data_IF_676696375955
#
_entry.id   IF_676696375955
#
_cell.length_a   1.000
_cell.length_b   1.000
_cell.length_c   1.000
_cell.angle_alpha   90.00
_cell.angle_beta   90.00
_cell.angle_gamma   90.00
#
_symmetry.space_group_name_H-M   'P 1'
#
loop_
_entity.id
_entity.type
_entity.pdbx_description
1 polymer ?
2 water ?
#
# COMPACT_ATOMS: atom_id res chain seq x y z
N UNK A 36 -21.83 -13.93 -13.93
CA UNK A 36 -21.21 -13.80 -15.25
C UNK A 36 -20.65 -15.14 -15.72
N UNK A 37 -20.74 -15.37 -17.02
CA UNK A 37 -20.18 -16.55 -17.64
C UNK A 37 -18.71 -16.32 -17.93
N UNK A 38 -18.26 -15.07 -17.84
CA UNK A 38 -16.98 -14.68 -18.41
C UNK A 38 -15.83 -14.45 -17.41
N UNK A 39 -16.16 -14.03 -16.20
CA UNK A 39 -15.13 -13.76 -15.19
C UNK A 39 -15.58 -14.25 -13.82
N UNK A 40 -14.62 -14.42 -12.93
CA UNK A 40 -14.92 -14.70 -11.53
C UNK A 40 -15.09 -13.41 -10.74
N UNK A 41 -15.82 -13.49 -9.64
CA UNK A 41 -16.04 -12.36 -8.76
C UNK A 41 -16.01 -12.89 -7.33
N UNK A 42 -15.83 -12.00 -6.36
CA UNK A 42 -15.88 -12.47 -4.96
C UNK A 42 -17.24 -13.08 -4.65
N UNK A 43 -17.28 -14.06 -3.75
CA UNK A 43 -18.55 -14.74 -3.45
C UNK A 43 -19.59 -13.83 -2.81
N UNK A 44 -19.14 -12.71 -2.24
CA UNK A 44 -20.09 -11.78 -1.60
C UNK A 44 -20.67 -10.80 -2.59
N UNK A 45 -20.28 -10.91 -3.85
CA UNK A 45 -20.85 -10.03 -4.85
C UNK A 45 -22.00 -10.69 -5.59
N UNK A 46 -23.11 -9.99 -5.66
CA UNK A 46 -24.28 -10.46 -6.38
C UNK A 46 -24.74 -9.36 -7.31
N UNK A 47 -25.25 -9.76 -8.46
CA UNK A 47 -25.71 -8.81 -9.45
C UNK A 47 -26.88 -7.97 -8.95
N UNK A 48 -27.64 -8.51 -8.01
CA UNK A 48 -28.81 -7.80 -7.54
C UNK A 48 -28.51 -6.39 -7.04
N UNK A 49 -27.25 -6.09 -6.71
CA UNK A 49 -26.91 -4.73 -6.28
C UNK A 49 -27.12 -3.73 -7.41
N UNK A 50 -27.19 -4.22 -8.64
CA UNK A 50 -27.44 -3.35 -9.79
C UNK A 50 -28.89 -2.90 -9.91
N UNK A 51 -29.79 -3.54 -9.17
CA UNK A 51 -31.23 -3.39 -9.39
C UNK A 51 -31.79 -1.97 -9.44
N UNK A 52 -31.38 -1.13 -8.49
CA UNK A 52 -31.96 0.19 -8.36
C UNK A 52 -30.97 1.29 -8.67
N UNK A 53 -29.91 0.97 -9.40
CA UNK A 53 -28.88 1.95 -9.65
C UNK A 53 -29.43 3.01 -10.58
N UNK A 54 -29.20 4.27 -10.22
CA UNK A 54 -29.62 5.36 -11.07
C UNK A 54 -28.37 5.71 -11.84
N UNK A 55 -28.40 5.50 -13.15
CA UNK A 55 -27.19 5.67 -13.93
C UNK A 55 -26.94 7.11 -14.33
N UNK A 56 -26.60 7.88 -13.31
CA UNK A 56 -26.25 9.27 -13.48
C UNK A 56 -25.13 9.54 -12.49
N UNK A 57 -24.23 10.43 -12.84
CA UNK A 57 -23.11 10.78 -11.96
C UNK A 57 -23.67 11.28 -10.63
N UNK A 58 -23.10 10.78 -9.53
CA UNK A 58 -23.48 11.24 -8.20
C UNK A 58 -23.11 12.70 -8.04
N UNK A 59 -24.05 13.54 -7.56
CA UNK A 59 -23.74 14.97 -7.46
C UNK A 59 -22.69 15.28 -6.40
N UNK A 60 -21.89 16.32 -6.63
CA UNK A 60 -20.89 16.73 -5.66
C UNK A 60 -21.56 17.50 -4.51
N UNK A 61 -20.93 17.44 -3.34
CA UNK A 61 -21.39 18.23 -2.20
C UNK A 61 -20.17 18.67 -1.41
N UNK A 62 -20.37 19.67 -0.57
CA UNK A 62 -19.30 20.23 0.23
C UNK A 62 -19.33 19.72 1.65
N UNK A 63 -18.18 19.25 2.10
CA UNK A 63 -18.00 18.85 3.47
C UNK A 63 -16.74 19.54 3.96
N UNK A 64 -16.88 20.38 4.97
CA UNK A 64 -15.76 21.13 5.52
C UNK A 64 -15.03 21.93 4.45
N UNK A 65 -15.79 22.53 3.54
CA UNK A 65 -15.22 23.41 2.54
C UNK A 65 -14.57 22.74 1.34
N UNK A 66 -14.66 21.42 1.24
CA UNK A 66 -14.06 20.72 0.12
C UNK A 66 -15.06 19.85 -0.60
N UNK A 67 -14.91 19.74 -1.91
CA UNK A 67 -15.83 18.98 -2.74
C UNK A 67 -15.68 17.46 -2.58
N UNK A 68 -16.81 16.78 -2.49
CA UNK A 68 -16.85 15.35 -2.29
C UNK A 68 -17.87 14.66 -3.18
N UNK A 69 -17.60 13.40 -3.52
CA UNK A 69 -18.55 12.60 -4.26
C UNK A 69 -18.87 11.31 -3.55
N UNK A 70 -20.15 11.00 -3.40
CA UNK A 70 -20.55 9.78 -2.75
C UNK A 70 -21.84 9.97 -1.99
N UNK A 71 -21.97 9.27 -0.88
CA UNK A 71 -23.17 9.30 -0.07
C UNK A 71 -22.92 10.15 1.16
N UNK A 72 -23.71 11.21 1.30
CA UNK A 72 -23.55 12.14 2.42
C UNK A 72 -23.73 11.43 3.75
N UNK A 73 -22.84 11.73 4.69
CA UNK A 73 -22.92 11.21 6.05
C UNK A 73 -22.55 9.74 6.12
N UNK A 74 -22.04 9.20 5.03
CA UNK A 74 -21.63 7.80 5.03
C UNK A 74 -20.22 7.63 4.48
N UNK A 75 -20.10 7.56 3.17
CA UNK A 75 -18.81 7.42 2.54
C UNK A 75 -18.74 8.26 1.27
N UNK A 76 -17.58 8.83 1.01
CA UNK A 76 -17.39 9.65 -0.19
C UNK A 76 -15.92 9.69 -0.56
N UNK A 78 -12.86 12.27 -2.63
CA UNK A 78 -12.61 13.62 -3.07
C UNK A 78 -13.12 13.78 -4.49
N UNK A 79 -13.74 14.93 -4.78
CA UNK A 79 -14.24 15.17 -6.11
C UNK A 79 -13.04 15.44 -7.00
N UNK A 80 -12.42 14.37 -7.49
CA UNK A 80 -11.25 14.51 -8.33
C UNK A 80 -11.56 13.91 -9.70
N UNK A 81 -11.01 14.50 -10.76
CA UNK A 81 -11.32 13.96 -12.09
C UNK A 81 -10.71 12.57 -12.29
N UNK A 82 -11.53 11.67 -12.82
CA UNK A 82 -11.10 10.29 -13.07
C UNK A 82 -10.88 10.07 -14.57
N UNK A 83 -9.64 9.79 -14.93
CA UNK A 83 -9.30 9.63 -16.33
C UNK A 83 -9.07 8.15 -16.60
N UNK A 84 -9.77 7.59 -17.59
CA UNK A 84 -9.65 6.17 -17.86
C UNK A 84 -8.20 5.83 -18.14
N UNK A 85 -7.75 4.69 -17.59
CA UNK A 85 -6.39 4.19 -17.80
C UNK A 85 -5.29 5.08 -17.23
N UNK A 86 -5.63 5.85 -16.20
CA UNK A 86 -4.67 6.64 -15.46
C UNK A 86 -4.83 6.36 -13.98
N UNK A 87 -3.80 5.81 -13.36
CA UNK A 87 -3.80 5.58 -11.92
C UNK A 87 -3.86 6.93 -11.21
N UNK A 88 -4.88 7.12 -10.37
CA UNK A 88 -5.03 8.36 -9.63
C UNK A 88 -5.24 8.05 -8.16
N UNK A 89 -4.40 8.65 -7.31
CA UNK A 89 -4.56 8.46 -5.88
C UNK A 89 -5.69 9.38 -5.42
N UNK A 90 -6.76 8.80 -4.91
CA UNK A 90 -7.88 9.63 -4.50
C UNK A 90 -8.21 9.43 -3.04
N UNK A 92 -10.25 8.98 0.16
CA UNK A 92 -11.57 8.53 0.54
C UNK A 92 -11.89 8.98 1.96
N UNK A 93 -13.17 9.25 2.22
CA UNK A 93 -13.60 9.80 3.50
C UNK A 93 -14.71 8.96 4.11
N UNK A 94 -14.53 8.59 5.37
CA UNK A 94 -15.49 7.75 6.08
C UNK A 94 -16.30 8.59 7.04
N UNK A 95 -17.40 9.14 6.51
CA UNK A 95 -18.22 10.13 7.19
C UNK A 95 -19.09 9.50 8.26
N UNK A 96 -19.47 8.26 8.03
CA UNK A 96 -20.31 7.53 8.97
C UNK A 96 -19.61 7.38 10.33
N UNK A 97 -20.20 7.98 11.38
CA UNK A 97 -19.66 7.90 12.74
C UNK A 97 -19.74 6.48 13.29
N UNK A 98 -20.53 5.63 12.65
CA UNK A 98 -20.59 4.22 13.03
C UNK A 98 -20.15 3.30 11.89
N UNK A 100 -18.60 0.51 9.97
CA UNK A 100 -18.28 -0.86 10.40
C UNK A 100 -16.79 -1.13 10.30
N UNK A 101 -16.30 -2.05 11.11
CA UNK A 101 -14.90 -2.44 11.06
C UNK A 101 -14.68 -3.53 10.01
N UNK A 102 -13.56 -3.47 9.28
CA UNK A 102 -13.19 -4.53 8.35
C UNK A 102 -12.35 -4.07 7.18
N UNK A 103 -11.89 -5.01 6.36
CA UNK A 103 -11.19 -4.61 5.14
C UNK A 103 -12.23 -4.00 4.20
N UNK A 104 -11.80 -3.04 3.40
CA UNK A 104 -12.71 -2.36 2.48
C UNK A 104 -12.59 -2.95 1.08
N UNK A 105 -13.73 -3.31 0.50
CA UNK A 105 -13.76 -3.80 -0.88
C UNK A 105 -14.53 -2.87 -1.80
N UNK A 106 -14.03 -2.72 -3.02
CA UNK A 106 -14.72 -1.99 -4.05
C UNK A 106 -14.82 -2.84 -5.29
N UNK A 107 -16.06 -3.10 -5.73
CA UNK A 107 -16.31 -3.87 -6.93
C UNK A 107 -17.05 -3.00 -7.93
N UNK A 108 -16.44 -2.76 -9.09
CA UNK A 108 -16.97 -1.81 -10.06
C UNK A 108 -17.60 -2.50 -11.27
N UNK A 109 -18.65 -1.88 -11.80
CA UNK A 109 -19.23 -2.32 -13.06
C UNK A 109 -19.55 -1.12 -13.93
N UNK A 110 -19.21 -1.24 -15.20
CA UNK A 110 -19.53 -0.19 -16.14
C UNK A 110 -21.02 -0.25 -16.44
N UNK A 111 -21.57 0.88 -16.87
CA UNK A 111 -22.95 0.93 -17.30
C UNK A 111 -23.15 -0.07 -18.42
N UNK A 112 -24.19 -0.89 -18.31
CA UNK A 112 -24.49 -1.88 -19.33
C UNK A 112 -23.67 -3.16 -19.25
N UNK A 113 -22.92 -3.32 -18.17
CA UNK A 113 -22.05 -4.47 -18.00
C UNK A 113 -22.54 -5.39 -16.87
N UNK A 114 -22.30 -6.69 -17.02
CA UNK A 114 -22.56 -7.64 -15.94
C UNK A 114 -21.22 -8.23 -15.49
N UNK A 115 -20.14 -7.59 -15.91
CA UNK A 115 -18.80 -8.08 -15.64
C UNK A 115 -18.10 -7.22 -14.58
N UNK A 116 -18.05 -7.71 -13.33
CA UNK A 116 -17.43 -6.92 -12.26
C UNK A 116 -15.92 -6.88 -12.39
N UNK A 117 -15.31 -5.83 -11.89
CA UNK A 117 -13.88 -5.70 -11.94
C UNK A 117 -13.39 -4.97 -10.72
N UNK A 118 -12.16 -5.24 -10.34
CA UNK A 118 -11.51 -4.53 -9.24
C UNK A 118 -10.88 -3.27 -9.78
N UNK A 119 -10.78 -2.23 -8.96
CA UNK A 119 -10.07 -1.09 -9.39
C UNK A 119 -8.93 -0.75 -8.47
N UNK A 120 -8.59 -1.50 -7.45
CA UNK A 120 -7.48 -1.00 -6.66
C UNK A 120 -6.11 -1.37 -7.23
N UNK A 121 -5.22 -0.38 -7.32
CA UNK A 121 -3.85 -0.57 -7.73
C UNK A 121 -3.02 0.06 -6.65
N UNK A 122 -2.81 -0.69 -5.57
CA UNK A 122 -2.21 -0.18 -4.37
C UNK A 122 -0.67 -0.27 -4.38
N UNK A 123 -0.04 0.82 -3.99
CA UNK A 123 1.39 0.87 -3.71
C UNK A 123 2.22 0.37 -4.90
N UNK A 124 1.90 0.90 -6.08
CA UNK A 124 2.63 0.59 -7.30
C UNK A 124 2.44 -0.87 -7.73
N UNK A 125 1.40 -1.53 -7.22
CA UNK A 125 1.14 -2.90 -7.63
C UNK A 125 0.82 -2.99 -9.11
N UNK A 126 1.19 -4.10 -9.73
CA UNK A 126 0.88 -4.30 -11.13
C UNK A 126 -0.50 -4.96 -11.27
N UNK A 127 -1.03 -5.43 -10.14
CA UNK A 127 -2.31 -6.13 -10.12
C UNK A 127 -3.44 -5.34 -9.47
N UNK A 128 -4.61 -5.36 -10.12
CA UNK A 128 -5.79 -4.74 -9.52
C UNK A 128 -6.39 -5.63 -8.42
N UNK A 129 -6.70 -5.03 -7.28
CA UNK A 129 -7.23 -5.80 -6.13
C UNK A 129 -8.63 -5.35 -5.74
N UNK A 130 -9.42 -6.28 -5.23
CA UNK A 130 -10.80 -6.03 -4.82
C UNK A 130 -10.82 -5.25 -3.52
N UNK A 131 -9.84 -5.56 -2.66
CA UNK A 131 -9.93 -5.24 -1.24
C UNK A 131 -8.66 -4.61 -0.69
N UNK A 132 -8.81 -3.63 0.19
CA UNK A 132 -7.65 -2.99 0.80
C UNK A 132 -6.93 -4.01 1.68
N UNK A 133 -5.62 -3.85 1.88
CA UNK A 133 -4.92 -4.77 2.77
C UNK A 133 -5.14 -4.35 4.20
N UNK A 134 -5.54 -3.09 4.39
CA UNK A 134 -5.73 -2.58 5.74
C UNK A 134 -7.18 -2.66 6.20
N UNK A 135 -7.36 -2.67 7.52
CA UNK A 135 -8.67 -2.76 8.13
C UNK A 135 -9.10 -1.36 8.53
N UNK A 136 -10.30 -0.94 8.15
CA UNK A 136 -10.79 0.36 8.57
C UNK A 136 -11.80 0.21 9.70
N UNK A 137 -12.10 1.32 10.37
CA UNK A 137 -13.12 1.36 11.43
C UNK A 137 -13.65 2.80 11.56
N UNK A 138 -14.46 3.04 12.60
CA UNK A 138 -15.05 4.35 12.86
C UNK A 138 -14.05 5.47 13.13
N UNK A 139 -12.80 5.12 13.40
CA UNK A 139 -11.76 6.09 13.71
C UNK A 139 -10.82 6.36 12.53
N UNK A 140 -10.96 5.61 11.44
CA UNK A 140 -10.09 5.83 10.29
C UNK A 140 -10.27 7.19 9.64
N UNK A 141 -11.52 7.58 9.45
CA UNK A 141 -11.85 8.89 8.91
C UNK A 141 -11.49 9.08 7.45
N UNK A 142 -10.21 8.94 7.12
CA UNK A 142 -9.77 9.11 5.74
C UNK A 142 -8.66 8.14 5.33
N UNK A 143 -8.62 7.84 4.03
CA UNK A 143 -7.70 6.86 3.47
C UNK A 143 -7.47 7.09 1.98
N UNK A 144 -6.21 7.17 1.56
CA UNK A 144 -5.88 7.36 0.14
C UNK A 144 -5.91 6.04 -0.61
N UNK A 145 -6.62 6.02 -1.73
CA UNK A 145 -6.72 4.84 -2.57
C UNK A 145 -6.35 5.17 -4.00
N UNK A 146 -5.48 4.35 -4.59
CA UNK A 146 -5.11 4.56 -5.98
C UNK A 146 -5.99 3.69 -6.86
N UNK A 148 -7.98 2.94 -10.89
CA UNK A 148 -7.94 3.08 -12.33
C UNK A 148 -9.15 2.36 -12.94
N UNK A 149 -9.82 3.02 -13.89
CA UNK A 149 -10.92 2.44 -14.63
C UNK A 149 -10.50 2.22 -16.08
N UNK A 150 -10.84 1.06 -16.65
CA UNK A 150 -10.35 0.67 -17.98
C UNK A 150 -10.92 1.46 -19.15
N UNK A 151 -12.08 2.10 -19.01
CA UNK A 151 -12.60 2.86 -20.14
C UNK A 151 -13.50 3.97 -19.66
N UNK A 152 -13.72 4.97 -20.52
CA UNK A 152 -14.51 6.14 -20.14
C UNK A 152 -16.00 5.86 -20.18
N UNK A 153 -16.73 6.46 -19.25
CA UNK A 153 -18.16 6.29 -19.15
C UNK A 153 -18.58 6.28 -17.70
N UNK A 154 -19.82 5.87 -17.44
CA UNK A 154 -20.32 5.77 -16.07
C UNK A 154 -20.00 4.38 -15.50
N UNK A 155 -19.58 4.39 -14.24
CA UNK A 155 -19.24 3.20 -13.49
C UNK A 155 -19.93 3.27 -12.15
N UNK A 156 -20.52 2.16 -11.71
CA UNK A 156 -21.03 2.08 -10.35
C UNK A 156 -19.99 1.46 -9.44
N UNK A 157 -19.81 2.05 -8.26
CA UNK A 157 -18.86 1.53 -7.30
C UNK A 157 -19.59 0.86 -6.14
N UNK A 158 -19.53 -0.47 -6.08
CA UNK A 158 -20.17 -1.20 -4.98
C UNK A 158 -19.20 -1.41 -3.83
N UNK A 159 -19.59 -0.98 -2.64
CA UNK A 159 -18.66 -0.90 -1.51
C UNK A 159 -19.06 -1.90 -0.42
N UNK A 160 -18.08 -2.66 0.04
CA UNK A 160 -18.28 -3.68 1.07
C UNK A 160 -17.29 -3.42 2.18
N UNK A 161 -17.70 -3.73 3.40
CA UNK A 161 -16.79 -3.73 4.53
C UNK A 161 -16.93 -5.05 5.23
N UNK A 162 -15.80 -5.69 5.47
CA UNK A 162 -15.79 -7.00 6.08
C UNK A 162 -16.68 -7.96 5.30
N UNK A 163 -16.69 -7.78 3.96
CA UNK A 163 -17.43 -8.61 3.02
C UNK A 163 -18.94 -8.44 3.06
N UNK A 164 -19.40 -7.44 3.80
CA UNK A 164 -20.83 -7.12 3.88
C UNK A 164 -21.11 -5.84 3.10
N UNK A 165 -22.17 -5.85 2.30
CA UNK A 165 -22.53 -4.69 1.49
C UNK A 165 -22.73 -3.44 2.33
N UNK A 166 -22.11 -2.33 1.91
CA UNK A 166 -22.22 -1.09 2.66
C UNK A 166 -23.05 -0.07 1.91
N UNK A 167 -22.59 0.30 0.72
CA UNK A 167 -23.31 1.20 -0.14
C UNK A 167 -22.76 1.16 -1.56
N UNK A 168 -23.27 2.05 -2.40
CA UNK A 168 -22.83 2.13 -3.79
C UNK A 168 -23.05 3.55 -4.32
N UNK A 169 -22.25 3.96 -5.29
CA UNK A 169 -22.54 5.20 -6.00
C UNK A 169 -21.88 5.23 -7.37
N UNK A 170 -22.33 6.14 -8.23
CA UNK A 170 -21.89 6.19 -9.61
C UNK A 170 -20.92 7.33 -9.86
N UNK A 171 -19.85 7.05 -10.59
CA UNK A 171 -18.87 8.08 -10.93
C UNK A 171 -18.70 8.12 -12.43
N UNK A 172 -18.05 9.17 -12.91
CA UNK A 172 -17.79 9.32 -14.34
C UNK A 172 -16.30 9.20 -14.61
N UNK A 173 -15.94 8.40 -15.61
CA UNK A 173 -14.56 8.37 -16.06
C UNK A 173 -14.49 9.06 -17.40
N UNK A 174 -13.51 9.94 -17.55
CA UNK A 174 -13.33 10.69 -18.77
C UNK A 174 -12.32 9.99 -19.66
N UNK B 36 15.29 -16.67 17.37
CA UNK B 36 15.57 -18.07 17.08
C UNK B 36 14.64 -18.97 17.90
N UNK B 37 14.83 -19.00 19.20
CA UNK B 37 13.94 -19.70 20.12
C UNK B 37 12.55 -19.08 20.26
N UNK B 38 12.48 -17.76 20.28
CA UNK B 38 11.21 -17.09 20.52
C UNK B 38 10.40 -16.59 19.34
N UNK B 39 10.99 -16.47 18.17
CA UNK B 39 10.24 -15.96 17.03
C UNK B 39 10.45 -16.72 15.75
N UNK B 40 9.45 -16.65 14.88
CA UNK B 40 9.60 -17.20 13.54
C UNK B 40 10.19 -16.18 12.57
N UNK B 41 10.79 -16.65 11.50
CA UNK B 41 11.36 -15.77 10.49
C UNK B 41 11.11 -16.41 9.11
N UNK B 42 11.24 -15.64 8.04
CA UNK B 42 11.07 -16.28 6.73
C UNK B 42 12.14 -17.36 6.50
N UNK B 43 11.79 -18.41 5.77
CA UNK B 43 12.74 -19.49 5.55
C UNK B 43 13.93 -19.05 4.70
N UNK B 44 13.80 -17.96 3.95
CA UNK B 44 14.95 -17.49 3.14
C UNK B 44 15.92 -16.63 3.97
N UNK B 45 15.58 -16.42 5.23
CA UNK B 45 16.44 -15.71 6.16
C UNK B 45 17.30 -16.66 6.95
N UNK B 46 18.57 -16.33 7.11
CA UNK B 46 19.42 -17.10 8.01
C UNK B 46 20.32 -16.13 8.77
N UNK B 47 20.54 -16.40 10.06
CA UNK B 47 21.32 -15.50 10.90
C UNK B 47 22.73 -15.21 10.39
N UNK B 48 23.23 -16.08 9.52
CA UNK B 48 24.58 -15.90 9.00
C UNK B 48 24.74 -14.59 8.21
N UNK B 49 23.63 -13.94 7.86
CA UNK B 49 23.72 -12.63 7.19
C UNK B 49 24.43 -11.62 8.08
N UNK B 50 24.49 -11.90 9.38
CA UNK B 50 25.18 -11.01 10.29
C UNK B 50 26.70 -11.12 10.22
N UNK B 51 27.22 -12.18 9.59
CA UNK B 51 28.65 -12.49 9.75
C UNK B 51 29.62 -11.35 9.41
N UNK B 52 29.33 -10.58 8.36
CA UNK B 52 30.28 -9.54 7.96
C UNK B 52 29.76 -8.11 8.14
N UNK B 53 28.80 -7.93 9.03
CA UNK B 53 28.19 -6.62 9.21
C UNK B 53 29.15 -5.64 9.87
N UNK B 54 29.27 -4.45 9.31
CA UNK B 54 30.07 -3.44 9.95
C UNK B 54 29.11 -2.57 10.72
N UNK B 55 29.18 -2.63 12.03
CA UNK B 55 28.19 -1.93 12.84
C UNK B 55 28.52 -0.47 13.02
N UNK B 56 28.51 0.24 11.90
CA UNK B 56 28.70 1.66 11.86
C UNK B 56 27.61 2.20 10.97
N UNK B 57 26.93 3.26 11.38
CA UNK B 57 25.90 3.82 10.53
C UNK B 57 26.46 4.03 9.13
N UNK B 58 25.69 3.62 8.13
CA UNK B 58 26.11 3.78 6.75
C UNK B 58 26.24 5.24 6.40
N UNK B 59 27.41 5.62 5.83
CA UNK B 59 27.67 7.04 5.57
C UNK B 59 26.72 7.61 4.51
N UNK B 60 26.38 8.87 4.70
CA UNK B 60 25.49 9.57 3.78
C UNK B 60 26.22 9.97 2.52
N UNK B 61 25.46 10.12 1.45
CA UNK B 61 26.02 10.60 0.20
C UNK B 61 25.00 11.40 -0.62
N UNK B 62 25.49 12.12 -1.61
CA UNK B 62 24.62 12.91 -2.48
C UNK B 62 24.48 12.21 -3.83
N UNK B 63 23.25 12.06 -4.29
CA UNK B 63 23.00 11.56 -5.64
C UNK B 63 22.05 12.52 -6.29
N UNK B 64 22.53 13.21 -7.31
CA UNK B 64 21.71 14.17 -8.04
C UNK B 64 21.09 15.22 -7.13
N UNK B 65 21.87 15.69 -6.16
CA UNK B 65 21.43 16.77 -5.30
C UNK B 65 20.57 16.38 -4.12
N UNK B 66 20.39 15.09 -3.89
CA UNK B 66 19.56 14.64 -2.77
C UNK B 66 20.39 13.81 -1.80
N UNK B 67 20.27 14.10 -0.52
CA UNK B 67 21.05 13.36 0.49
C UNK B 67 20.46 11.97 0.73
N UNK B 68 21.33 10.96 0.73
CA UNK B 68 20.90 9.57 0.83
C UNK B 68 21.68 8.84 1.91
N UNK B 69 21.12 7.72 2.35
CA UNK B 69 21.79 6.80 3.25
C UNK B 69 21.63 5.38 2.70
N UNK B 70 22.73 4.65 2.59
CA UNK B 70 22.66 3.29 2.11
C UNK B 70 23.86 2.95 1.24
N UNK B 71 23.67 2.07 0.26
CA UNK B 71 24.78 1.65 -0.58
C UNK B 71 24.76 2.33 -1.94
N UNK B 72 25.84 3.06 -2.25
CA UNK B 72 25.95 3.79 -3.51
C UNK B 72 25.85 2.87 -4.71
N UNK B 73 25.05 3.27 -5.69
CA UNK B 73 24.93 2.53 -6.92
C UNK B 73 24.09 1.27 -6.77
N UNK B 74 23.51 1.07 -5.60
CA UNK B 74 22.66 -0.08 -5.39
C UNK B 74 21.31 0.30 -4.82
N UNK B 75 21.25 0.44 -3.50
CA UNK B 75 20.01 0.79 -2.85
C UNK B 75 20.23 1.77 -1.70
N UNK B 76 19.28 2.67 -1.50
CA UNK B 76 19.39 3.65 -0.42
C UNK B 76 18.04 4.23 0.00
N UNK B 78 16.20 7.94 1.91
CA UNK B 78 16.39 9.36 2.15
C UNK B 78 17.09 9.57 3.48
N UNK B 79 18.02 10.52 3.53
CA UNK B 79 18.71 10.83 4.77
C UNK B 79 17.75 11.54 5.69
N UNK B 80 16.86 10.79 6.30
CA UNK B 80 15.89 11.33 7.23
C UNK B 80 16.08 10.61 8.56
N UNK B 81 15.90 11.32 9.67
CA UNK B 81 16.05 10.68 10.98
C UNK B 81 14.95 9.64 11.25
N UNK B 82 15.31 8.49 11.78
CA UNK B 82 14.34 7.45 12.10
C UNK B 82 14.13 7.46 13.61
N UNK B 83 12.89 7.65 14.02
CA UNK B 83 12.59 7.74 15.44
C UNK B 83 11.92 6.47 15.91
N UNK B 84 12.44 5.88 16.97
CA UNK B 84 11.91 4.63 17.51
C UNK B 84 10.42 4.72 17.88
N UNK B 85 9.67 3.68 17.50
CA UNK B 85 8.24 3.59 17.81
C UNK B 85 7.40 4.67 17.14
N UNK B 86 7.89 5.16 16.00
CA UNK B 86 7.15 6.12 15.18
C UNK B 86 7.06 5.66 13.74
N UNK B 87 5.85 5.44 13.24
CA UNK B 87 5.66 5.11 11.83
C UNK B 87 5.95 6.32 10.95
N UNK B 88 6.99 6.24 10.14
CA UNK B 88 7.37 7.35 9.28
C UNK B 88 7.58 6.88 7.84
N UNK B 89 6.94 7.56 6.90
CA UNK B 89 7.11 7.24 5.47
C UNK B 89 8.45 7.76 4.98
N UNK B 90 9.30 6.87 4.48
CA UNK B 90 10.60 7.26 3.97
C UNK B 90 10.76 6.79 2.54
N UNK B 92 12.53 5.26 -0.56
CA UNK B 92 13.64 4.37 -0.93
C UNK B 92 14.03 4.61 -2.37
N UNK B 93 15.31 4.43 -2.67
CA UNK B 93 15.85 4.67 -4.00
C UNK B 93 16.59 3.43 -4.50
N UNK B 94 16.25 2.99 -5.71
CA UNK B 94 16.86 1.82 -6.31
C UNK B 94 17.86 2.23 -7.37
N UNK B 95 19.09 2.48 -6.92
CA UNK B 95 20.12 3.08 -7.75
C UNK B 95 20.72 2.10 -8.74
N UNK B 96 20.67 0.83 -8.39
CA UNK B 96 21.20 -0.22 -9.27
C UNK B 96 20.40 -0.20 -10.57
N UNK B 97 21.08 0.08 -11.69
CA UNK B 97 20.44 0.10 -13.01
C UNK B 97 19.98 -1.30 -13.44
N UNK B 98 20.49 -2.32 -12.76
CA UNK B 98 20.10 -3.70 -13.03
C UNK B 98 19.45 -4.36 -11.81
N UNK B 100 17.23 -6.44 -9.71
CA UNK B 100 16.51 -7.68 -10.03
C UNK B 100 15.01 -7.47 -9.86
N UNK B 101 14.20 -8.26 -10.57
CA UNK B 101 12.75 -8.16 -10.46
C UNK B 101 12.22 -8.98 -9.30
N UNK B 102 11.24 -8.45 -8.58
CA UNK B 102 10.61 -9.22 -7.52
C UNK B 102 10.05 -8.41 -6.38
N UNK B 103 9.38 -9.08 -5.44
CA UNK B 103 8.90 -8.41 -4.24
C UNK B 103 10.14 -8.10 -3.41
N UNK B 104 10.07 -6.99 -2.69
CA UNK B 104 11.16 -6.54 -1.85
C UNK B 104 10.91 -6.93 -0.38
N UNK B 105 11.89 -7.59 0.23
CA UNK B 105 11.80 -7.94 1.65
C UNK B 105 12.87 -7.21 2.44
N UNK B 106 12.51 -6.81 3.65
CA UNK B 106 13.43 -6.17 4.57
C UNK B 106 13.34 -6.87 5.91
N UNK B 107 14.45 -7.41 6.37
CA UNK B 107 14.48 -8.10 7.65
C UNK B 107 15.46 -7.40 8.53
N UNK B 108 14.99 -6.90 9.66
CA UNK B 108 15.84 -6.08 10.52
C UNK B 108 16.26 -6.84 11.75
N UNK B 109 17.48 -6.56 12.18
CA UNK B 109 17.99 -7.08 13.44
C UNK B 109 18.71 -5.98 14.19
N UNK B 110 18.46 -5.87 15.49
CA UNK B 110 19.16 -4.90 16.29
C UNK B 110 20.55 -5.41 16.55
N UNK B 111 21.49 -4.49 16.81
CA UNK B 111 22.84 -4.89 17.19
C UNK B 111 22.78 -5.76 18.42
N UNK B 112 23.43 -6.92 18.35
CA UNK B 112 23.50 -7.86 19.46
C UNK B 112 22.29 -8.77 19.62
N UNK B 113 21.42 -8.75 18.60
CA UNK B 113 20.19 -9.51 18.68
C UNK B 113 20.20 -10.69 17.72
N UNK B 114 19.50 -11.77 18.08
CA UNK B 114 19.31 -12.91 17.19
C UNK B 114 17.84 -13.00 16.79
N UNK B 115 17.09 -11.94 17.09
CA UNK B 115 15.64 -11.92 16.90
C UNK B 115 15.24 -11.04 15.73
N UNK B 116 14.94 -11.64 14.59
CA UNK B 116 14.62 -10.80 13.44
C UNK B 116 13.21 -10.20 13.51
N UNK B 117 13.02 -9.06 12.88
CA UNK B 117 11.71 -8.47 12.89
C UNK B 117 11.40 -7.85 11.56
N UNK B 118 10.14 -7.90 11.19
CA UNK B 118 9.69 -7.15 10.03
C UNK B 118 9.53 -5.72 10.48
N UNK B 119 9.74 -4.79 9.58
CA UNK B 119 9.44 -3.41 9.83
C UNK B 119 8.46 -2.76 8.86
N UNK B 120 7.81 -3.46 7.93
CA UNK B 120 7.02 -2.55 7.09
C UNK B 120 5.60 -2.41 7.60
N UNK B 121 5.02 -1.20 7.60
CA UNK B 121 3.59 -1.06 7.83
C UNK B 121 3.01 -0.46 6.56
N UNK B 122 2.48 -1.31 5.68
CA UNK B 122 2.06 -0.89 4.35
C UNK B 122 0.60 -0.45 4.31
N UNK B 123 0.35 0.69 3.67
CA UNK B 123 -1.01 1.16 3.39
C UNK B 123 -1.87 1.21 4.65
N UNK B 124 -1.34 1.76 5.74
CA UNK B 124 -2.10 1.95 7.00
C UNK B 124 -2.51 0.66 7.69
N UNK B 125 -1.89 -0.44 7.27
CA UNK B 125 -2.14 -1.73 7.88
C UNK B 125 -1.69 -1.73 9.33
N UNK B 126 -2.36 -2.51 10.16
CA UNK B 126 -1.97 -2.53 11.55
C UNK B 126 -0.86 -3.56 11.78
N UNK B 127 -0.56 -4.36 10.76
CA UNK B 127 0.44 -5.44 10.88
C UNK B 127 1.79 -5.12 10.23
N UNK B 128 2.88 -5.42 10.95
CA UNK B 128 4.20 -5.28 10.34
C UNK B 128 4.47 -6.46 9.39
N UNK B 129 4.93 -6.17 8.17
CA UNK B 129 5.13 -7.20 7.16
C UNK B 129 6.58 -7.28 6.68
N UNK B 130 6.99 -8.48 6.25
CA UNK B 130 8.36 -8.72 5.80
C UNK B 130 8.60 -8.17 4.41
N UNK B 131 7.58 -8.26 3.56
CA UNK B 131 7.75 -8.14 2.12
C UNK B 131 6.73 -7.23 1.47
N UNK B 132 7.15 -6.43 0.50
CA UNK B 132 6.20 -5.53 -0.15
C UNK B 132 5.17 -6.32 -0.90
N UNK B 133 3.97 -5.77 -1.03
CA UNK B 133 2.91 -6.43 -1.78
C UNK B 133 3.12 -6.23 -3.28
N UNK B 134 3.89 -5.21 -3.63
CA UNK B 134 4.15 -4.91 -5.05
C UNK B 134 5.48 -5.45 -5.51
N UNK B 135 5.58 -5.70 -6.81
CA UNK B 135 6.82 -6.20 -7.41
C UNK B 135 7.60 -5.03 -7.98
N UNK B 136 8.88 -4.92 -7.62
CA UNK B 136 9.73 -3.88 -8.14
C UNK B 136 10.63 -4.46 -9.23
N UNK B 137 11.24 -3.59 -10.03
CA UNK B 137 12.18 -4.01 -11.06
C UNK B 137 13.13 -2.84 -11.35
N UNK B 138 13.95 -2.96 -12.40
CA UNK B 138 14.91 -1.90 -12.76
C UNK B 138 14.28 -0.55 -13.15
N UNK B 139 12.98 -0.52 -13.38
CA UNK B 139 12.31 0.71 -13.82
C UNK B 139 11.59 1.41 -12.66
N UNK B 140 11.54 0.74 -11.51
CA UNK B 140 10.86 1.33 -10.37
C UNK B 140 11.53 2.60 -9.87
N UNK B 141 12.85 2.57 -9.77
CA UNK B 141 13.63 3.74 -9.39
C UNK B 141 13.44 4.22 -7.94
N UNK B 142 12.22 4.55 -7.57
CA UNK B 142 11.95 5.00 -6.21
C UNK B 142 10.63 4.48 -5.67
N UNK B 143 10.52 4.38 -4.35
CA UNK B 143 9.34 3.85 -3.68
C UNK B 143 9.26 4.29 -2.21
N UNK B 144 8.13 4.88 -1.82
CA UNK B 144 7.88 5.29 -0.44
C UNK B 144 7.37 4.14 0.42
N UNK B 145 8.05 3.89 1.54
CA UNK B 145 7.70 2.79 2.45
C UNK B 145 7.58 3.33 3.87
N UNK B 146 6.54 2.91 4.58
CA UNK B 146 6.36 3.34 5.97
C UNK B 146 6.99 2.30 6.92
N UNK B 148 8.80 1.35 10.99
CA UNK B 148 8.91 1.63 12.41
C UNK B 148 9.88 0.65 13.04
N UNK B 149 10.79 1.16 13.86
CA UNK B 149 11.70 0.33 14.63
C UNK B 149 11.31 0.39 16.09
N UNK B 150 11.26 -0.76 16.76
CA UNK B 150 10.76 -0.86 18.13
C UNK B 150 11.61 -0.19 19.20
N UNK B 151 12.90 0.07 18.94
CA UNK B 151 13.74 0.72 19.93
C UNK B 151 14.92 1.46 19.28
N UNK B 152 15.49 2.41 20.02
CA UNK B 152 16.60 3.22 19.52
C UNK B 152 17.91 2.45 19.56
N UNK B 153 18.80 2.72 18.61
CA UNK B 153 20.08 2.04 18.53
C UNK B 153 20.46 1.76 17.09
N UNK B 154 21.43 0.88 16.89
CA UNK B 154 21.83 0.48 15.55
C UNK B 154 21.05 -0.74 15.07
N UNK B 155 20.61 -0.72 13.82
CA UNK B 155 19.86 -1.84 13.24
C UNK B 155 20.46 -2.18 11.90
N UNK B 156 20.59 -3.48 11.61
CA UNK B 156 20.95 -3.88 10.26
C UNK B 156 19.68 -4.19 9.49
N UNK B 157 19.61 -3.68 8.27
CA UNK B 157 18.48 -3.92 7.40
C UNK B 157 18.95 -4.87 6.30
N UNK B 158 18.48 -6.12 6.35
CA UNK B 158 18.84 -7.09 5.34
C UNK B 158 17.81 -7.09 4.23
N UNK B 159 18.29 -6.90 3.01
CA UNK B 159 17.39 -6.65 1.90
C UNK B 159 17.41 -7.79 0.90
N UNK B 160 16.22 -8.26 0.54
CA UNK B 160 16.06 -9.36 -0.39
C UNK B 160 15.12 -8.93 -1.52
N UNK B 161 15.38 -9.46 -2.71
CA UNK B 161 14.42 -9.31 -3.80
C UNK B 161 14.11 -10.70 -4.36
N UNK B 162 12.81 -10.99 -4.52
CA UNK B 162 12.39 -12.30 -5.00
C UNK B 162 12.95 -13.40 -4.11
N UNK B 163 13.03 -13.12 -2.82
CA UNK B 163 13.52 -14.07 -1.79
C UNK B 163 15.00 -14.38 -1.85
N UNK B 164 15.73 -13.71 -2.73
CA UNK B 164 17.18 -13.86 -2.83
C UNK B 164 17.90 -12.65 -2.21
N UNK B 165 18.88 -12.90 -1.38
CA UNK B 165 19.58 -11.81 -0.70
C UNK B 165 20.21 -10.85 -1.68
N UNK B 166 20.05 -9.56 -1.43
CA UNK B 166 20.58 -8.54 -2.31
C UNK B 166 21.71 -7.74 -1.67
N UNK B 167 21.42 -7.13 -0.53
CA UNK B 167 22.41 -6.34 0.18
C UNK B 167 21.90 -6.00 1.57
N UNK B 168 22.73 -5.33 2.35
CA UNK B 168 22.40 -4.96 3.71
C UNK B 168 23.13 -3.67 4.07
N UNK B 169 22.56 -2.92 5.00
CA UNK B 169 23.25 -1.77 5.57
C UNK B 169 22.67 -1.45 6.92
N UNK B 170 23.43 -0.69 7.69
CA UNK B 170 23.09 -0.38 9.09
C UNK B 170 22.55 1.05 9.22
N UNK B 171 21.47 1.20 9.97
CA UNK B 171 20.91 2.53 10.23
C UNK B 171 20.79 2.76 11.73
N UNK B 172 20.56 4.02 12.10
CA UNK B 172 20.38 4.43 13.49
C UNK B 172 18.92 4.81 13.74
N UNK B 173 18.36 4.32 14.84
CA UNK B 173 17.05 4.77 15.31
C UNK B 173 17.25 5.62 16.55
N UNK B 174 16.61 6.78 16.60
CA UNK B 174 16.76 7.68 17.73
C UNK B 174 15.63 7.50 18.73
#
# INVERSE_FOLDING_TARGET
>A
XKKIGTXLLFSILIAGCTQAQPDLKKPKKEAIATSSTQVNAPSFFHLSVLKDVNWEETPSFIQEKIPLKGIEEKIAXADSPIIANEKNEIXWYFLDPEXPTGKLSIIALKQGSVTPTPLLFQQESSEPTWTTSNTIDSTTNELPLTXSLPSSGLWVLNIYVNEKYYDQFVITAE
>B
XKKIGTXLLFSILIAGCTQAQPDLKKPKKEAIATSSTQVNAPSFFHLSVLKDVNWEETPSFIQEKIPLKGIEEKIAXADSPIIANEKNEIXWYFLDPEXPTGKLSIIALKQGSVTPTPLLFQQESSEPTWTTSNTIDSTTNELPLTXSLPSSGLWVLNIYVNEKYYDQFVITAE
#
